data_IF_249723327873
#
_entry.id   IF_249723327873
#
_cell.length_a   1.000
_cell.length_b   1.000
_cell.length_c   1.000
_cell.angle_alpha   90.00
_cell.angle_beta   90.00
_cell.angle_gamma   90.00
#
_symmetry.space_group_name_H-M   'P 1'
#
loop_
_entity.id
_entity.type
_entity.pdbx_description
1 polymer ?
#
# COMPACT_ATOMS: atom_id res chain seq x y z
N UNK A 1 -2.35 38.09 43.59
CA UNK A 1 -0.64 37.70 43.22
C UNK A 1 -0.74 37.30 41.49
N UNK A 2 0.08 37.93 40.44
CA UNK A 2 -0.20 37.30 39.39
C UNK A 2 1.54 36.41 39.06
N UNK A 3 1.41 35.01 39.25
CA UNK A 3 2.58 34.18 39.09
C UNK A 3 3.05 34.38 37.89
N UNK A 4 4.03 35.53 37.57
CA UNK A 4 4.45 35.00 36.58
C UNK A 4 5.56 34.04 36.75
N UNK A 5 4.90 32.86 35.47
CA UNK A 5 5.72 31.89 34.98
C UNK A 5 7.46 32.34 34.35
N UNK A 6 8.40 32.32 35.18
CA UNK A 6 9.80 32.81 34.26
C UNK A 6 10.14 31.59 33.39
N UNK A 7 10.19 31.52 31.90
CA UNK A 7 10.59 31.43 30.84
C UNK A 7 11.96 31.28 31.11
N UNK A 8 12.73 29.92 31.54
CA UNK A 8 14.17 29.90 31.85
C UNK A 8 14.22 29.19 30.39
N UNK A 9 15.50 29.78 29.93
CA UNK A 9 16.84 28.75 28.67
C UNK A 9 16.92 27.42 28.73
N UNK A 10 16.85 26.90 30.01
CA UNK A 10 16.76 25.65 30.12
C UNK A 10 14.95 24.90 30.11
N UNK A 11 13.71 25.32 30.10
CA UNK A 11 12.52 25.36 30.08
C UNK A 11 12.38 24.86 28.67
N UNK A 12 12.92 26.51 27.85
CA UNK A 12 13.05 26.75 26.19
C UNK A 12 13.61 25.28 25.93
N UNK A 13 14.67 24.81 26.34
CA UNK A 13 15.10 24.17 25.54
C UNK A 13 14.55 22.35 25.44
N UNK A 14 13.91 22.46 27.18
CA UNK A 14 13.81 21.15 27.24
C UNK A 14 12.32 20.81 26.17
N UNK A 15 11.73 22.25 26.33
CA UNK A 15 10.25 22.49 25.37
C UNK A 15 10.67 21.68 24.01
N UNK A 16 11.82 22.18 23.44
CA UNK A 16 12.23 22.35 22.15
C UNK A 16 12.70 20.70 22.02
N UNK A 17 13.45 20.05 23.45
CA UNK A 17 14.20 18.74 22.72
C UNK A 17 12.69 17.63 22.91
N UNK A 18 11.72 18.04 23.97
CA UNK A 18 10.40 16.85 23.71
C UNK A 18 10.35 17.40 22.66
N UNK A 19 9.20 18.47 22.17
CA UNK A 19 8.90 18.45 20.89
C UNK A 19 9.79 17.54 19.49
N UNK A 20 10.53 18.09 19.25
CA UNK A 20 11.64 17.66 18.96
C UNK A 20 11.79 15.63 18.52
N UNK A 21 11.39 15.16 20.00
CA UNK A 21 11.56 14.07 19.88
C UNK A 21 10.44 13.29 19.38
N UNK A 22 9.25 14.39 19.67
CA UNK A 22 7.87 13.31 19.50
C UNK A 22 7.94 13.12 17.98
N UNK A 23 8.44 14.61 16.95
CA UNK A 23 8.42 14.49 15.76
C UNK A 23 9.31 13.31 15.29
N UNK A 24 10.37 12.64 15.86
CA UNK A 24 10.81 11.21 15.41
C UNK A 24 10.14 10.16 15.64
N UNK A 25 9.65 9.76 16.90
CA UNK A 25 8.57 9.09 17.31
C UNK A 25 6.68 9.27 16.48
N UNK A 26 7.08 9.45 15.17
CA UNK A 26 5.58 9.58 14.45
C UNK A 26 5.99 8.30 13.60
N UNK A 27 5.35 6.93 13.67
CA UNK A 27 5.16 5.89 13.05
C UNK A 27 5.26 6.67 12.12
N UNK A 28 5.60 6.37 10.68
CA UNK A 28 5.28 6.88 9.28
C UNK A 28 3.98 5.73 8.96
N UNK A 29 2.71 5.63 9.59
CA UNK A 29 1.23 5.30 9.51
C UNK A 29 0.92 5.35 8.22
N UNK A 30 1.44 5.72 7.06
CA UNK A 30 1.34 5.52 5.78
C UNK A 30 2.06 5.66 4.33
N UNK A 31 3.73 5.05 4.31
CA UNK A 31 3.96 4.01 4.11
C UNK A 31 3.03 3.01 3.08
N UNK A 32 2.40 3.49 2.41
CA UNK A 32 1.60 2.43 1.52
C UNK A 32 2.92 1.00 1.69
N UNK A 33 2.03 0.38 2.18
CA UNK A 33 2.69 -1.13 2.10
C UNK A 33 2.86 -1.91 0.73
N UNK A 34 3.72 -1.40 0.13
CA UNK A 34 3.84 -1.49 -1.31
C UNK A 34 4.24 -2.85 -1.36
N UNK A 35 2.51 -3.85 -1.37
CA UNK A 35 2.80 -5.11 -1.72
C UNK A 35 3.93 -6.06 -1.65
N UNK A 36 4.00 -6.92 0.42
CA UNK A 36 4.41 -7.68 0.69
C UNK A 36 5.85 -8.17 -0.19
N UNK A 37 6.70 -8.02 0.04
CA UNK A 37 7.94 -8.70 -0.64
C UNK A 37 8.07 -8.34 -2.07
N UNK A 38 8.94 -7.39 -2.43
CA UNK A 38 9.55 -8.18 -4.39
C UNK A 38 9.68 -9.02 -5.05
N UNK A 39 9.51 -10.02 -4.17
CA UNK A 39 9.19 -11.58 -4.11
C UNK A 39 8.24 -11.75 -4.89
N UNK A 40 7.49 -11.20 -3.99
CA UNK A 40 6.07 -11.84 -3.81
C UNK A 40 5.07 -11.74 -5.32
N UNK A 41 4.11 -12.35 -5.57
CA UNK A 41 3.82 -12.45 -7.00
C UNK A 41 2.19 -11.24 -6.77
N UNK A 42 2.20 -10.54 -7.96
CA UNK A 42 0.75 -9.76 -7.77
C UNK A 42 -0.22 -10.89 -8.08
N UNK A 43 -1.37 -10.61 -7.37
CA UNK A 43 -2.54 -11.45 -7.57
C UNK A 43 -3.90 -10.37 -8.31
N UNK A 44 -4.08 -11.28 -9.40
CA UNK A 44 -5.24 -10.13 -10.10
C UNK A 44 -6.65 -10.86 -10.30
N UNK A 45 -7.54 -10.56 -10.79
CA UNK A 45 -8.54 -10.99 -11.40
C UNK A 45 -8.99 -10.36 -13.26
N UNK A 46 -9.32 -11.25 -13.74
CA UNK A 46 -9.25 -10.63 -15.43
C UNK A 46 -10.91 -10.95 -15.27
N UNK A 47 -11.67 -9.61 -16.09
CA UNK A 47 -12.78 -9.59 -16.43
C UNK A 47 -12.75 -9.84 -17.87
N UNK A 48 -13.00 -10.33 -18.49
CA UNK A 48 -13.49 -10.00 -19.99
C UNK A 48 -12.24 -10.95 -20.57
N UNK A 49 -12.00 -12.14 -21.22
CA UNK A 49 -10.96 -12.88 -22.02
C UNK A 49 -11.14 -12.90 -23.93
N UNK A 50 -12.27 -12.32 -24.06
CA UNK A 50 -12.49 -11.86 -25.44
C UNK A 50 -11.34 -10.85 -26.07
N UNK A 51 -10.85 -10.99 -27.43
CA UNK A 51 -10.25 -9.95 -27.87
C UNK A 51 -9.02 -9.93 -27.42
N UNK A 52 -8.03 -9.15 -26.65
CA UNK A 52 -7.22 -9.10 -26.19
C UNK A 52 -7.10 -9.27 -24.36
N UNK A 53 -8.36 -9.72 -24.34
CA UNK A 53 -8.58 -10.06 -22.22
C UNK A 53 -7.49 -11.18 -22.15
N UNK A 54 -7.83 -12.41 -22.96
CA UNK A 54 -6.68 -13.61 -22.92
C UNK A 54 -5.59 -13.17 -23.59
N UNK A 55 -5.19 -12.53 -24.61
CA UNK A 55 -3.77 -12.25 -24.60
C UNK A 55 -2.80 -11.73 -23.94
N UNK A 56 -3.53 -10.66 -23.15
CA UNK A 56 -2.99 -10.21 -22.44
C UNK A 56 -2.40 -10.83 -21.04
N UNK A 57 -3.74 -11.71 -20.63
CA UNK A 57 -3.87 -12.92 -18.79
C UNK A 57 -2.61 -13.76 -19.42
N UNK A 58 -2.42 -14.41 -20.44
CA UNK A 58 -1.93 -15.49 -20.77
C UNK A 58 0.01 -14.79 -20.76
N UNK A 59 -0.10 -13.48 -21.17
CA UNK A 59 1.30 -13.61 -21.36
C UNK A 59 2.03 -12.88 -19.55
N UNK A 60 1.01 -12.18 -19.06
CA UNK A 60 1.13 -12.43 -17.32
C UNK A 60 1.61 -13.33 -16.11
N UNK A 61 0.72 -14.33 -16.94
CA UNK A 61 0.85 -15.91 -15.77
C UNK A 61 2.27 -16.49 -15.37
N UNK A 62 3.53 -15.79 -16.16
CA UNK A 62 4.52 -15.75 -15.93
C UNK A 62 5.11 -14.93 -14.57
N UNK A 63 4.27 -13.68 -14.19
CA UNK A 63 4.79 -12.83 -13.19
C UNK A 63 3.87 -12.40 -12.41
N UNK A 64 2.65 -12.94 -12.67
CA UNK A 64 1.01 -12.55 -11.44
C UNK A 64 0.35 -14.05 -10.97
N UNK A 65 0.09 -14.23 -10.22
CA UNK A 65 -0.92 -15.60 -9.87
C UNK A 65 -2.31 -14.47 -10.30
N UNK A 66 -3.40 -15.05 -10.68
CA UNK A 66 -4.81 -15.31 -11.00
C UNK A 66 -5.34 -15.73 -9.98
N UNK A 67 -6.36 -15.02 -9.19
CA UNK A 67 -7.39 -15.48 -8.09
C UNK A 67 -8.65 -16.05 -8.76
N UNK A 68 -9.11 -15.13 -9.96
CA UNK A 68 -10.20 -15.57 -10.63
C UNK A 68 -10.33 -14.69 -12.47
N UNK A 69 -11.00 -15.82 -12.82
CA UNK A 69 -11.36 -15.13 -14.72
C UNK A 69 -12.86 -15.17 -14.45
N UNK A 70 -13.04 -14.10 -15.11
CA UNK A 70 -14.52 -14.12 -15.61
C UNK A 70 -14.81 -13.50 -16.74
N UNK A 71 -15.73 -14.41 -17.29
CA UNK A 71 -16.47 -13.78 -18.95
C UNK A 71 -18.19 -13.99 -18.92
N UNK A 72 -18.70 -12.80 -19.88
CA UNK A 72 -19.81 -12.89 -19.54
C UNK A 72 -20.57 -14.03 -20.43
N UNK A 73 -19.90 -14.58 -21.57
CA UNK A 73 -20.10 -16.01 -22.16
C UNK A 73 -19.50 -17.23 -21.36
N UNK A 74 -20.33 -17.93 -21.32
CA UNK A 74 -19.60 -19.05 -19.96
C UNK A 74 -19.06 -20.51 -21.53
N UNK A 75 -18.49 -20.06 -22.65
CA UNK A 75 -18.07 -20.94 -23.48
C UNK A 75 -16.42 -20.53 -23.56
N UNK A 76 -16.75 -19.38 -23.48
CA UNK A 76 -15.69 -18.15 -23.68
C UNK A 76 -14.58 -18.64 -22.09
N UNK A 77 -15.39 -18.73 -20.96
CA UNK A 77 -14.42 -19.04 -19.92
C UNK A 77 -14.66 -20.35 -20.11
N UNK A 78 -15.20 -20.95 -20.11
CA UNK A 78 -14.65 -22.47 -20.48
C UNK A 78 -13.50 -23.10 -21.28
N UNK A 79 -13.13 -22.14 -22.02
CA UNK A 79 -12.72 -22.29 -22.95
C UNK A 79 -10.89 -22.28 -22.00
N UNK A 80 -10.88 -21.00 -21.29
CA UNK A 80 -9.65 -20.34 -21.07
C UNK A 80 -9.36 -20.53 -19.49
N UNK A 81 -10.14 -21.48 -18.50
CA UNK A 81 -10.38 -21.72 -17.30
C UNK A 81 -9.43 -23.69 -17.00
#
# INVERSE_FOLDING_TARGET
MSNSRQITRRRMLQGVAAAGAATIILPATHRAHGYQSANDRPVFATIGLRNQGWAITSKSTKFADFAALADVDANVLAENV
#
